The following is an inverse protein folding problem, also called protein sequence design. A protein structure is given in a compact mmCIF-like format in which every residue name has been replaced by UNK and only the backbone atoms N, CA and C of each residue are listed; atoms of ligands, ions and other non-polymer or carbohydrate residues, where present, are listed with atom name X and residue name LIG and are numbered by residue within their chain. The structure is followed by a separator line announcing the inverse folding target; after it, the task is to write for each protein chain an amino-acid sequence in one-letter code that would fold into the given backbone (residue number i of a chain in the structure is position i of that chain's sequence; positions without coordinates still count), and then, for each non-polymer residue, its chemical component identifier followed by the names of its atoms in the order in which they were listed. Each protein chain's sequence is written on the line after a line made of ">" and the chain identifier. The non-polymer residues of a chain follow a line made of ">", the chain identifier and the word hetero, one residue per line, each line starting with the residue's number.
data_IF_770455388520
#
_entry.id   IF_770455388520
#
_cell.length_a   1.000
_cell.length_b   1.000
_cell.length_c   1.000
_cell.angle_alpha   90.00
_cell.angle_beta   90.00
_cell.angle_gamma   90.00
#
_symmetry.space_group_name_H-M   'P 1'
#
loop_
_entity.id
_entity.type
_entity.pdbx_description
1 polymer ?
#
# COMPACT_ATOMS: atom_id res chain seq x y z
N UNK A 1 3.85 -1.84 3.36
CA UNK A 1 2.71 -1.79 2.90
C UNK A 1 2.51 -1.85 1.65
N UNK A 2 1.39 -2.33 0.72
CA UNK A 2 1.52 -2.98 -0.58
C UNK A 2 -0.27 -2.90 -0.53
N UNK A 3 -0.44 -2.54 -2.02
CA UNK A 3 -1.97 -2.88 -2.72
C UNK A 3 -1.55 -3.77 -3.80
N UNK A 4 -2.75 -4.62 -4.23
CA UNK A 4 -2.48 -5.44 -5.05
C UNK A 4 -3.02 -4.17 -7.00
N UNK A 5 -3.47 -3.46 -6.36
CA UNK A 5 -3.79 -2.15 -7.10
C UNK A 5 -4.63 -3.11 -8.17
N UNK A 6 -5.07 -2.10 -9.12
CA UNK A 6 -6.52 -2.79 -9.92
C UNK A 6 -7.66 -2.02 -9.36
N UNK A 7 -8.06 -1.81 -8.36
CA UNK A 7 -9.01 -1.10 -7.61
C UNK A 7 -10.25 -1.04 -8.41
N UNK A 8 -9.38 0.15 -9.36
CA UNK A 8 -10.67 1.46 -10.04
C UNK A 8 -11.30 2.71 -9.47
N UNK A 9 -10.68 2.69 -7.88
CA UNK A 9 -10.90 4.03 -7.23
C UNK A 9 -9.93 5.38 -7.74
N UNK A 10 -9.17 5.25 -8.21
CA UNK A 10 -8.24 5.97 -9.04
C UNK A 10 -7.88 7.31 -8.05
N UNK A 11 -7.42 6.24 -6.60
CA UNK A 11 -7.10 7.59 -5.62
C UNK A 11 -5.77 8.12 -5.71
N UNK A 12 -5.60 9.18 -5.04
CA UNK A 12 -4.00 9.89 -4.85
C UNK A 12 -3.20 8.24 -4.23
N UNK A 13 -1.96 8.38 -3.96
CA UNK A 13 -1.52 6.92 -3.79
C UNK A 13 -1.24 6.68 -2.08
N UNK A 14 -2.05 6.53 -1.20
CA UNK A 14 -2.48 6.68 0.05
C UNK A 14 -1.19 5.33 0.48
N UNK A 15 -0.86 4.32 0.29
CA UNK A 15 -0.19 3.60 1.07
C UNK A 15 1.07 3.92 0.77
N UNK A 16 1.63 4.98 -0.22
CA UNK A 16 3.04 5.60 -0.66
C UNK A 16 3.40 6.79 0.87
N UNK A 17 1.91 7.44 1.12
CA UNK A 17 1.49 8.11 1.63
C UNK A 17 2.11 7.88 2.93
N UNK A 18 1.16 6.62 3.53
CA UNK A 18 1.60 6.17 5.05
C UNK A 18 2.28 5.56 4.85
N UNK A 19 3.31 4.86 4.22
CA UNK A 19 4.69 4.49 4.37
C UNK A 19 5.74 5.54 4.61
N UNK A 20 5.59 7.03 4.67
CA UNK A 20 6.40 7.82 5.11
C UNK A 20 5.67 8.39 6.56
N UNK A 21 4.27 8.25 6.52
CA UNK A 21 3.95 8.27 8.49
C UNK A 21 4.44 7.07 9.19
N UNK A 22 4.17 6.10 8.89
CA UNK A 22 4.65 4.85 9.44
C UNK A 22 6.19 4.70 9.62
N UNK A 23 6.94 5.29 9.22
CA UNK A 23 8.30 5.54 9.73
C UNK A 23 8.91 6.52 10.20
N UNK A 24 8.05 7.68 9.83
CA UNK A 24 8.13 8.72 10.87
C UNK A 24 7.57 8.24 12.24
N UNK A 25 6.42 7.24 12.67
CA UNK A 25 6.53 6.81 13.92
C UNK A 25 7.13 5.73 14.27
N UNK A 26 8.33 5.65 13.53
CA UNK A 26 9.17 4.38 14.01
C UNK A 26 9.00 3.06 13.65
N UNK A 27 8.26 2.86 12.40
CA UNK A 27 8.39 1.11 11.71
C UNK A 27 9.58 1.27 10.55
N UNK A 28 10.15 0.31 10.67
CA UNK A 28 10.98 0.60 8.94
C UNK A 28 9.92 -0.11 7.87
N UNK A 29 9.92 0.55 7.06
CA UNK A 29 8.95 0.35 6.05
C UNK A 29 10.43 -0.35 4.35
N UNK A 30 9.85 -1.35 4.06
CA UNK A 30 10.52 -1.77 2.96
C UNK A 30 9.03 -1.80 1.63
N UNK A 31 9.07 -0.79 0.77
CA UNK A 31 8.15 -0.64 0.12
C UNK A 31 8.80 -1.00 -1.23
N UNK A 32 7.74 -2.30 -1.69
CA UNK A 32 8.28 -2.67 -3.05
C UNK A 32 7.09 -2.36 -3.87
N UNK A 33 7.10 -2.37 -6.06
CA UNK A 33 6.39 -1.70 -6.33
C UNK A 33 6.82 -0.93 -7.80
N UNK A 34 5.74 -1.06 -8.52
CA UNK A 34 6.08 -0.49 -10.01
C UNK A 34 5.59 0.75 -10.37
N UNK A 35 5.57 1.03 -11.51
CA UNK A 35 4.40 2.12 -11.96
C UNK A 35 3.44 1.44 -12.37
N UNK A 36 2.20 2.03 -12.79
CA UNK A 36 0.69 1.64 -12.61
C UNK A 36 0.44 1.38 -14.30
N UNK A 37 -0.52 0.17 -14.30
CA UNK A 37 -0.56 -0.67 -15.08
C UNK A 37 -2.04 -0.22 -15.44
N UNK A 38 -2.75 0.03 -14.47
CA UNK A 38 -4.27 0.42 -14.52
C UNK A 38 -4.61 1.83 -13.66
N UNK A 39 -3.86 2.39 -13.33
CA UNK A 39 -4.33 3.50 -12.79
C UNK A 39 -3.64 4.95 -13.32
N UNK A 40 -3.72 5.92 -13.03
CA UNK A 40 -3.37 7.29 -13.28
C UNK A 40 -1.72 7.10 -12.84
N UNK A 41 -1.89 7.14 -11.74
CA UNK A 41 -0.35 7.11 -10.87
C UNK A 41 0.12 5.76 -10.04
N UNK A 42 1.07 5.09 -10.33
CA UNK A 42 1.44 4.40 -9.15
C UNK A 42 2.41 4.40 -8.69
N UNK A 43 2.99 4.00 -7.48
CA UNK A 43 4.12 4.15 -6.17
C UNK A 43 5.11 5.08 -6.72
N UNK A 44 5.89 4.42 -8.36
CA UNK A 44 7.28 4.74 -8.63
C UNK A 44 6.72 6.22 -9.50
N UNK A 45 5.78 6.05 -10.16
CA UNK A 45 5.61 7.36 -10.60
C UNK A 45 5.57 8.69 -9.88
N UNK A 46 5.08 8.26 -8.73
CA UNK A 46 4.49 9.54 -7.42
C UNK A 46 5.85 9.77 -6.80
N UNK A 47 6.74 8.59 -6.56
CA UNK A 47 8.07 8.75 -5.75
C UNK A 47 8.99 9.53 -6.85
N UNK A 48 9.09 8.88 -8.09
CA UNK A 48 10.09 9.99 -9.18
C UNK A 48 9.65 11.08 -9.29
N UNK A 49 8.29 11.51 -9.35
CA UNK A 49 7.60 13.08 -9.41
C UNK A 49 8.28 13.94 -7.79
N UNK A 50 8.10 12.99 -6.81
CA UNK A 50 9.00 14.03 -5.14
C UNK A 50 10.31 13.64 -5.51
N UNK A 51 11.10 13.66 -6.64
CA UNK A 51 12.72 13.65 -6.78
C UNK A 51 13.14 12.55 -6.19
N UNK A 52 12.37 11.82 -6.00
CA UNK A 52 13.20 10.08 -5.12
C UNK A 52 13.84 9.44 -6.15
N UNK A 53 15.64 8.85 -6.28
CA UNK A 53 15.64 8.11 -6.83
C UNK A 53 15.47 6.58 -6.40
N UNK A 54 14.30 6.18 -7.61
CA UNK A 54 14.03 4.86 -7.47
C UNK A 54 14.99 3.62 -8.17
N UNK A 55 15.83 4.39 -8.88
CA UNK A 55 17.16 2.88 -9.43
C UNK A 55 17.76 2.95 -8.46
N UNK A 56 17.81 2.96 -6.99
CA UNK A 56 18.80 2.55 -6.38
C UNK A 56 19.14 1.21 -6.29
N UNK A 57 20.70 0.72 -6.18
CA UNK A 57 20.71 -0.15 -5.54
C UNK A 57 20.85 -0.41 -4.29
N UNK A 58 20.52 -2.44 -4.46
CA UNK A 58 20.02 -3.25 -3.45
C UNK A 58 21.28 -2.44 -1.77
N UNK A 59 22.34 -2.25 -1.88
CA UNK A 59 22.95 -1.76 -0.54
C UNK A 59 22.31 -0.71 -0.29
N UNK A 60 21.97 0.45 -1.38
CA UNK A 60 21.63 1.77 -1.06
C UNK A 60 20.00 1.57 -0.28
N UNK A 61 19.38 0.91 -0.56
CA UNK A 61 18.23 0.89 -0.53
C UNK A 61 18.02 0.52 1.26
N UNK A 62 19.12 -0.91 1.31
CA UNK A 62 19.06 -1.08 2.95
C UNK A 62 19.62 -0.27 3.54
N UNK A 63 20.62 0.62 3.44
CA UNK A 63 20.86 2.24 3.92
C UNK A 63 20.04 2.69 4.16
N UNK A 64 18.83 3.10 3.37
CA UNK A 64 17.61 3.95 3.85
C UNK A 64 16.82 3.49 4.67
N UNK A 65 16.39 2.06 4.34
CA UNK A 65 15.73 1.12 5.47
C UNK A 65 16.52 1.79 7.16
N UNK A 66 17.93 1.49 7.30
CA UNK A 66 18.33 1.68 8.29
C UNK A 66 18.54 2.96 8.78
N UNK A 67 18.70 4.19 7.87
CA UNK A 67 18.99 5.52 9.10
C UNK A 67 17.68 6.38 8.44
N UNK A 68 16.68 6.11 7.30
CA UNK A 68 15.77 7.34 7.38
C UNK A 68 14.24 6.51 7.69
N UNK A 69 14.58 5.45 7.65
CA UNK A 69 13.23 4.32 8.07
C UNK A 69 12.52 3.65 6.74
N UNK A 70 12.83 4.15 5.45
CA UNK A 70 12.12 3.76 4.47
C UNK A 70 13.07 3.58 3.12
N UNK A 71 12.62 2.31 2.43
CA UNK A 71 13.35 2.48 1.14
C UNK A 71 12.37 1.46 -0.02
N UNK A 72 12.56 1.85 -1.19
CA UNK A 72 11.89 1.60 -2.09
C UNK A 72 12.66 0.80 -3.34
N UNK A 73 11.67 -0.48 -3.78
CA UNK A 73 12.40 -0.96 -4.23
C UNK A 73 11.57 -1.19 -5.48
N UNK A 74 11.91 -1.02 -6.73
CA UNK A 74 11.83 -0.55 -7.81
C UNK A 74 11.49 -1.81 -8.83
N UNK A 75 10.11 -2.66 -8.45
CA UNK A 75 9.72 -3.72 -9.19
C UNK A 75 10.51 -4.08 -10.51
N UNK A 76 10.65 -3.74 -11.89
CA UNK A 76 11.43 -4.18 -12.55
C UNK A 76 13.11 -4.41 -12.39
N UNK A 77 13.61 -3.46 -11.65
CA UNK A 77 14.78 -3.89 -11.16
C UNK A 77 15.44 -5.12 -9.90
N UNK A 78 14.16 -5.58 -9.42
CA UNK A 78 14.09 -6.81 -8.11
C UNK A 78 13.77 -8.43 -9.04
N UNK A 79 12.99 -8.09 -10.36
CA UNK A 79 12.15 -9.26 -11.17
C UNK A 79 12.41 -9.12 -12.54
N UNK A 80 13.50 -8.97 -12.75
CA UNK A 80 14.11 -9.60 -14.28
C UNK A 80 13.34 -10.52 -15.30
N UNK A 81 12.97 -11.56 -14.69
CA UNK A 81 11.91 -12.36 -14.85
C UNK A 81 10.79 -11.93 -16.30
N UNK A 82 10.44 -10.61 -15.26
CA UNK A 82 8.96 -9.97 -15.50
C UNK A 82 8.91 -9.16 -16.89
N UNK A 83 10.24 -8.83 -17.30
CA UNK A 83 10.76 -8.70 -18.75
C UNK A 83 9.59 -9.04 -19.93
N UNK A 84 9.89 -10.76 -19.67
CA UNK A 84 9.40 -11.03 -20.57
C UNK A 84 7.61 -11.48 -20.54
N UNK A 85 7.26 -11.44 -19.47
CA UNK A 85 5.47 -11.17 -19.37
C UNK A 85 4.70 -9.76 -19.66
N UNK A 86 5.88 -8.92 -19.32
CA UNK A 86 5.28 -7.20 -18.98
C UNK A 86 4.81 -6.68 -20.42
N UNK A 87 4.85 -7.03 -21.90
CA UNK A 87 4.74 -6.40 -22.91
C UNK A 87 3.17 -7.97 -23.32
N UNK A 88 2.90 -8.56 -23.32
CA UNK A 88 1.68 -9.45 -22.69
C UNK A 88 0.83 -8.76 -21.89
N UNK A 89 0.85 -8.93 -20.80
CA UNK A 89 0.29 -8.19 -19.71
C UNK A 89 -0.43 -6.65 -20.24
N UNK A 90 0.16 -5.80 -20.84
CA UNK A 90 0.47 -4.88 -21.23
C UNK A 90 -0.57 -4.69 -22.63
N UNK A 91 -0.94 -5.83 -23.66
CA UNK A 91 -1.59 -5.78 -24.53
C UNK A 91 -2.56 -6.63 -24.29
N UNK A 92 -3.09 -7.18 -23.36
CA UNK A 92 -4.19 -8.02 -22.38
C UNK A 92 -5.01 -6.87 -22.06
N UNK A 93 -4.39 -5.97 -21.21
CA UNK A 93 -4.84 -5.03 -20.18
C UNK A 93 -5.78 -5.76 -19.24
N UNK A 94 -5.95 -6.82 -18.69
CA UNK A 94 -6.29 -7.11 -18.00
C UNK A 94 -5.99 -7.92 -16.80
N UNK A 95 -6.21 -7.76 -15.64
CA UNK A 95 -5.65 -8.46 -14.27
C UNK A 95 -5.50 -10.40 -14.23
N UNK A 96 -4.36 -10.48 -13.99
CA UNK A 96 -3.73 -11.77 -14.44
C UNK A 96 -3.14 -12.07 -12.90
N UNK A 97 -2.66 -13.07 -12.52
CA UNK A 97 -2.21 -13.51 -11.66
C UNK A 97 -1.27 -12.91 -11.16
N UNK A 98 -0.42 -12.30 -12.09
CA UNK A 98 0.71 -11.41 -11.49
C UNK A 98 0.37 -10.24 -10.51
N UNK A 99 -0.85 -10.20 -11.20
CA UNK A 99 -1.37 -8.47 -9.96
C UNK A 99 -1.76 -9.39 -8.22
N UNK A 100 -1.98 -10.39 -8.23
CA UNK A 100 -1.66 -10.87 -6.91
C UNK A 100 -0.29 -11.50 -6.28
N UNK A 101 0.44 -11.86 -7.14
CA UNK A 101 1.76 -12.43 -6.85
C UNK A 101 2.83 -11.41 -6.43
N UNK A 102 2.75 -9.97 -7.05
CA UNK A 102 3.76 -8.97 -6.69
C UNK A 102 3.59 -8.69 -5.27
N UNK A 103 2.72 -8.75 -4.52
CA UNK A 103 2.52 -8.32 -2.40
C UNK A 103 3.08 -9.50 -2.08
N UNK A 104 3.38 -11.09 -2.77
CA UNK A 104 3.76 -11.93 -2.08
C UNK A 104 5.52 -11.55 -2.39
N UNK A 105 6.05 -11.18 -2.95
CA UNK A 105 7.50 -11.09 -3.67
C UNK A 105 8.37 -10.16 -3.26
N UNK A 106 8.08 -9.41 -2.02
CA UNK A 106 8.87 -8.29 -1.54
C UNK A 106 10.47 -8.47 -1.27
N UNK A 107 11.48 -8.00 -2.10
CA UNK A 107 12.58 -8.83 -1.85
C UNK A 107 13.47 -8.37 -0.75
N UNK A 108 12.78 -7.27 0.10
CA UNK A 108 13.45 -7.37 1.53
C UNK A 108 12.85 -8.63 2.80
N UNK A 109 11.75 -9.82 2.28
CA UNK A 109 11.20 -10.77 3.14
C UNK A 109 11.08 -10.06 4.56
N UNK A 110 10.42 -8.80 4.26
CA UNK A 110 9.68 -8.70 5.25
C UNK A 110 8.65 -9.58 6.04
N UNK A 111 9.19 -9.43 7.25
CA UNK A 111 8.16 -10.42 8.19
C UNK A 111 7.06 -10.14 8.46
N UNK A 112 6.32 -8.79 8.39
CA UNK A 112 5.26 -7.76 8.52
C UNK A 112 4.83 -7.40 7.68
N UNK A 113 3.40 -7.26 7.18
CA UNK A 113 3.05 -6.87 6.00
C UNK A 113 1.52 -6.12 6.27
N UNK A 114 1.29 -5.03 5.87
CA UNK A 114 0.10 -4.46 5.16
C UNK A 114 -0.60 -5.05 3.60
N UNK A 115 -0.94 -5.39 3.67
CA UNK A 115 -1.73 -5.32 1.93
C UNK A 115 -2.70 -5.34 1.73
N UNK A 116 -3.44 -4.31 0.64
CA UNK A 116 -4.62 -4.60 0.02
C UNK A 116 -4.73 -5.25 -0.96
N UNK A 117 -6.18 -5.50 -1.16
CA UNK A 117 -6.66 -6.65 -2.07
C UNK A 117 -7.50 -5.84 -2.91
N UNK A 118 -7.99 -6.02 -4.35
CA UNK A 118 -9.11 -5.37 -4.86
C UNK A 118 -10.14 -6.56 -5.32
N UNK A 119 -10.33 -7.52 -4.84
CA UNK A 119 -11.40 -8.42 -4.45
C UNK A 119 -11.38 -9.37 -2.45
N UNK A 120 -12.61 -9.53 -2.80
CA UNK A 120 -12.67 -10.29 -0.82
C UNK A 120 -12.39 -11.11 -1.23
N UNK A 121 -12.31 -12.29 -1.97
CA UNK A 121 -12.10 -13.73 -1.71
C UNK A 121 -10.65 -13.63 -1.45
N UNK A 122 -10.20 -12.74 -2.06
CA UNK A 122 -8.41 -12.65 -1.99
C UNK A 122 -7.73 -12.15 -0.67
N UNK A 123 -8.92 -11.87 0.35
CA UNK A 123 -8.57 -11.72 1.92
C UNK A 123 -7.86 -13.05 2.40
N UNK A 124 -8.95 -13.88 2.56
CA UNK A 124 -8.24 -15.10 3.09
C UNK A 124 -7.57 -15.95 2.29
N UNK A 125 -7.15 -15.56 0.77
CA UNK A 125 -6.57 -16.45 0.13
C UNK A 125 -4.96 -15.80 0.40
N UNK A 126 -4.77 -14.78 0.64
CA UNK A 126 -3.77 -14.38 0.27
C UNK A 126 -2.97 -14.38 2.28
N UNK A 127 -3.87 -13.97 2.97
CA UNK A 127 -3.44 -14.05 4.34
C UNK A 127 -3.09 -15.26 4.60
N UNK A 128 -3.59 -16.85 4.52
CA UNK A 128 -2.68 -18.03 3.75
C UNK A 128 -1.86 -17.88 3.13
N UNK A 129 -1.46 -17.51 2.33
CA UNK A 129 -0.59 -17.65 0.94
C UNK A 129 0.42 -17.11 1.94
N UNK A 130 0.48 -15.81 2.60
CA UNK A 130 1.42 -15.03 3.59
C UNK A 130 1.87 -15.83 4.73
N UNK A 131 0.92 -16.93 5.21
CA UNK A 131 1.54 -17.89 6.62
C UNK A 131 2.26 -18.87 5.81
N UNK A 132 2.11 -19.65 4.84
CA UNK A 132 2.61 -20.62 4.11
C UNK A 132 4.59 -19.78 3.92
N UNK A 133 4.39 -18.37 3.37
CA UNK A 133 5.39 -17.82 3.37
C UNK A 133 6.69 -17.63 4.58
N UNK A 134 5.61 -17.94 5.56
CA UNK A 134 6.29 -17.46 6.80
C UNK A 134 6.19 -16.06 7.72
N UNK A 135 5.28 -15.50 6.94
CA UNK A 135 4.78 -13.95 7.54
C UNK A 135 4.99 -14.21 9.02
N UNK A 136 5.32 -13.23 9.53
CA UNK A 136 5.02 -13.16 11.08
C UNK A 136 3.80 -12.30 11.59
N UNK A 137 3.36 -11.43 11.18
CA UNK A 137 2.14 -10.38 11.54
C UNK A 137 1.86 -9.76 9.66
N UNK A 138 0.67 -10.47 9.58
CA UNK A 138 0.09 -9.95 7.93
C UNK A 138 -1.39 -9.61 8.21
N UNK A 139 -1.47 -8.42 8.07
CA UNK A 139 -2.89 -7.31 7.78
C UNK A 139 -3.28 -7.98 6.32
N UNK A 140 -3.93 -8.44 6.37
CA UNK A 140 -4.80 -8.54 4.51
C UNK A 140 -6.19 -7.76 4.72
N UNK A 141 -6.23 -6.46 3.50
CA UNK A 141 -7.31 -5.84 3.77
C UNK A 141 -8.17 -5.61 2.40
N UNK A 142 -9.77 -5.39 2.15
CA UNK A 142 -10.94 -5.09 1.36
C UNK A 142 -11.78 -3.82 1.48
N UNK A 143 -11.48 -2.97 1.37
CA UNK A 143 -13.11 -1.93 1.17
C UNK A 143 -13.45 -2.24 0.62
N UNK A 144 -15.30 -2.44 1.26
CA UNK A 144 -16.65 -2.81 1.02
C UNK A 144 -16.70 -2.15 -0.58
N UNK A 145 -16.17 -0.85 -0.46
CA UNK A 145 -16.15 0.73 -1.49
C UNK A 145 -15.33 -0.12 -2.84
N UNK A 146 -14.64 -1.18 -2.69
CA UNK A 146 -13.48 -1.61 -3.78
C UNK A 146 -12.23 -1.18 -3.46
N UNK A 147 -12.09 -0.29 -2.67
CA UNK A 147 -10.81 -0.14 -2.23
C UNK A 147 -9.61 -1.13 -1.75
N UNK A 148 -8.31 -1.82 -2.42
CA UNK A 148 -7.40 -2.38 -1.91
C UNK A 148 -6.56 -1.39 -0.99
N UNK A 149 -7.12 -0.54 0.11
CA UNK A 149 -6.72 -0.02 1.72
C UNK A 149 -7.90 -0.39 2.44
N UNK A 150 -7.23 0.06 3.53
CA UNK A 150 -8.31 0.38 4.68
C UNK A 150 -9.19 1.51 4.43
N UNK A 151 -10.55 1.23 4.18
CA UNK A 151 -11.35 2.08 3.69
C UNK A 151 -11.47 3.09 4.92
N UNK A 152 -12.19 4.39 4.53
CA UNK A 152 -12.62 5.65 4.99
C UNK A 152 -14.44 5.77 4.71
N UNK A 153 -14.69 5.17 3.75
CA UNK A 153 -15.78 5.73 2.98
C UNK A 153 -16.83 4.22 3.56
N UNK A 154 -16.30 3.15 4.13
CA UNK A 154 -16.98 1.56 4.18
C UNK A 154 -16.61 0.99 4.96
N UNK A 155 -16.90 -0.25 5.65
CA UNK A 155 -16.51 -1.51 6.32
C UNK A 155 -14.92 -2.24 5.47
N UNK A 156 -14.29 -2.47 6.39
CA UNK A 156 -13.11 -3.00 5.71
C UNK A 156 -13.25 -4.34 6.17
N UNK A 157 -13.16 -5.40 5.15
CA UNK A 157 -12.55 -6.42 5.45
C UNK A 157 -11.11 -7.13 5.50
N UNK A 158 -10.90 -7.69 6.55
CA UNK A 158 -9.85 -8.16 7.35
C UNK A 158 -9.48 -9.83 7.68
N UNK A 159 -8.43 -10.05 7.06
CA UNK A 159 -7.82 -11.68 7.23
C UNK A 159 -6.53 -11.39 7.84
N UNK A 160 -6.29 -11.34 8.86
CA UNK A 160 -5.00 -11.07 10.00
C UNK A 160 -4.41 -12.53 10.05
N UNK A 161 -2.85 -12.81 10.49
CA UNK A 161 -2.23 -13.68 10.82
C UNK A 161 -1.26 -12.60 11.64
N UNK A 162 -1.68 -13.53 12.85
CA UNK A 162 -0.91 -12.78 14.44
C UNK A 162 -0.80 -14.38 15.13
N UNK A 163 0.68 -14.41 15.31
CA UNK A 163 1.21 -15.81 16.68
C UNK A 163 0.73 -16.96 15.82
N UNK A 164 0.84 -16.80 14.46
CA UNK A 164 0.59 -18.11 13.47
C UNK A 164 -0.88 -18.78 13.32
N UNK A 165 -1.91 -17.80 14.14
CA UNK A 165 -3.50 -17.84 13.82
C UNK A 165 -3.86 -16.90 12.82
N UNK A 166 -4.83 -17.31 11.91
CA UNK A 166 -5.46 -15.96 10.96
C UNK A 166 -6.91 -16.67 11.84
N UNK A 167 -7.33 -14.93 11.91
CA UNK A 167 -8.48 -14.19 12.02
C UNK A 167 -9.03 -13.98 11.06
N UNK A 168 -10.02 -13.78 10.85
CA UNK A 168 -10.79 -12.61 9.90
C UNK A 168 -12.02 -12.04 10.30
N UNK A 169 -11.82 -10.66 10.20
CA UNK A 169 -13.44 -9.51 10.81
C UNK A 169 -13.43 -8.40 10.02
N UNK A 170 -14.14 -7.64 10.21
CA UNK A 170 -14.42 -6.55 9.82
C UNK A 170 -13.93 -5.18 10.53
N UNK A 171 -13.63 -4.25 10.18
CA UNK A 171 -13.23 -3.09 10.98
C UNK A 171 -14.29 -1.50 10.38
N UNK A 172 -14.02 -0.48 11.34
CA UNK A 172 -15.30 0.59 10.74
C UNK A 172 -14.15 1.67 11.27
N UNK A 173 -14.26 2.36 10.35
CA UNK A 173 -13.56 4.31 10.64
C UNK A 173 -13.55 4.48 12.08
N UNK A 174 -15.19 4.35 11.85
CA UNK A 174 -15.24 5.15 13.57
C UNK A 174 -14.98 4.10 14.74
N UNK A 175 -14.13 2.75 14.78
CA UNK A 175 -13.94 1.88 15.87
C UNK A 175 -12.37 2.62 15.72
N UNK A 176 -12.14 3.73 15.03
CA UNK A 176 -10.83 4.64 15.54
C UNK A 176 -11.16 6.19 15.55
N UNK A 177 -12.42 6.08 15.68
CA UNK A 177 -12.94 7.52 16.51
C UNK A 177 -12.74 8.35 14.69
N UNK A 178 -12.72 8.00 13.66
CA UNK A 178 -13.38 8.85 12.07
C UNK A 178 -14.28 8.69 12.11
N UNK A 179 -14.56 10.10 11.06
CA UNK A 179 -15.72 9.64 10.20
C UNK A 179 -15.75 9.32 9.08
N UNK A 180 -16.88 9.09 8.77
CA UNK A 180 -17.04 8.20 7.60
C UNK A 180 -16.79 9.04 6.17
N UNK A 181 -16.22 9.44 5.46
CA UNK A 181 -15.93 10.09 4.05
C UNK A 181 -15.94 9.02 3.25
N UNK A 182 -16.72 10.01 1.51
CA UNK A 182 -16.71 9.70 0.53
C UNK A 182 -14.95 9.60 -0.11
N UNK A 183 -14.51 8.29 -0.36
CA UNK A 183 -13.61 7.86 -1.53
C UNK A 183 -13.97 9.13 -2.63
N UNK A 184 -14.41 9.81 -3.48
CA UNK A 184 -14.28 10.70 -4.23
C UNK A 184 -13.56 11.77 -3.98
N UNK A 185 -13.59 12.38 -2.60
CA UNK A 185 -12.86 13.18 -2.19
C UNK A 185 -11.07 12.97 -2.45
N UNK A 186 -10.74 11.89 -2.57
CA UNK A 186 -9.46 11.15 -2.75
C UNK A 186 -9.10 10.86 -4.24
N UNK A 187 -10.19 11.09 -4.81
CA UNK A 187 -9.72 10.78 -6.89
C UNK A 187 -8.91 12.16 -6.81
N UNK A 188 -7.92 11.50 -7.98
CA UNK A 188 -6.87 12.34 -8.37
C UNK A 188 -7.03 11.88 -10.23
N UNK A 189 -6.01 12.76 -10.62
CA UNK A 189 -6.74 12.68 -12.16
C UNK A 189 -5.07 12.66 -12.95
N UNK A 190 -4.31 13.09 -11.95
CA UNK A 190 -2.56 12.58 -13.03
C UNK A 190 -1.59 12.83 -11.70
N UNK A 191 -0.54 12.23 -12.37
CA UNK A 191 0.44 12.24 -10.91
C UNK A 191 0.67 13.89 -9.86
N UNK A 192 0.48 14.43 -10.79
CA UNK A 192 0.92 15.81 -10.05
C UNK A 192 -0.47 16.02 -8.71
N UNK A 193 -1.61 15.70 -9.59
CA UNK A 193 -2.22 15.82 -8.34
C UNK A 193 -2.31 15.22 -7.14
N UNK A 194 -1.55 13.58 -7.45
CA UNK A 194 -1.37 12.74 -6.53
C UNK A 194 -0.39 12.87 -5.31
N UNK A 195 0.88 13.59 -6.15
CA UNK A 195 1.84 14.47 -5.39
C UNK A 195 1.60 15.51 -4.84
N UNK A 196 0.34 16.72 -5.20
CA UNK A 196 -0.03 17.49 -4.52
C UNK A 196 -0.91 17.56 -3.03
N UNK A 197 -1.86 16.26 -3.15
CA UNK A 197 -2.61 15.99 -2.18
C UNK A 197 -1.77 15.29 -1.38
N UNK A 198 -0.49 14.14 -1.81
CA UNK A 198 0.60 13.53 -0.77
C UNK A 198 1.12 14.96 -0.06
N UNK A 199 2.05 16.15 -0.46
CA UNK A 199 2.66 16.57 -0.01
C UNK A 199 1.65 17.46 1.10
N UNK A 200 0.65 17.83 0.73
CA UNK A 200 -0.44 18.65 1.33
C UNK A 200 -1.15 17.93 2.72
N UNK A 201 -0.90 16.55 2.60
CA UNK A 201 -1.02 15.49 3.65
C UNK A 201 0.27 15.64 4.77
N UNK A 202 1.16 14.98 4.24
CA UNK A 202 2.68 15.02 4.92
C UNK A 202 3.12 16.52 5.48
N UNK A 203 2.95 17.70 4.80
CA UNK A 203 3.69 18.79 5.42
C UNK A 203 1.94 19.65 6.18
N UNK A 204 0.91 18.57 6.66
CA UNK A 204 -0.18 18.99 7.51
C UNK A 204 -0.93 20.17 6.93
N UNK A 205 -1.23 20.48 5.82
CA UNK A 205 -1.19 22.26 5.55
C UNK A 205 -2.89 21.96 5.99
N UNK A 206 -3.26 23.49 6.69
CA UNK A 206 -4.98 23.72 7.01
C UNK A 206 -5.79 23.78 6.14
N UNK A 207 -5.80 22.60 4.99
CA UNK A 207 -7.17 22.80 4.27
C UNK A 207 -8.24 21.99 4.97
N UNK A 208 -9.12 21.86 4.78
CA UNK A 208 -10.90 21.31 4.96
C UNK A 208 -10.48 20.05 3.35
N UNK A 209 -10.28 20.52 2.66
CA UNK A 209 -10.42 19.58 1.48
C UNK A 209 -9.60 18.44 1.36
N UNK A 210 -8.08 18.49 2.26
CA UNK A 210 -7.47 17.73 2.77
C UNK A 210 -7.74 16.63 3.70
N UNK A 211 -8.88 17.34 4.76
CA UNK A 211 -9.38 16.26 5.83
C UNK A 211 -9.18 14.93 5.59
N UNK A 212 -9.94 14.52 4.83
CA UNK A 212 -10.81 12.85 4.05
C UNK A 212 -9.04 12.00 3.62
N UNK A 213 -8.26 12.92 3.04
CA UNK A 213 -6.79 12.00 2.61
C UNK A 213 -5.85 12.34 4.04
N UNK A 214 -5.86 13.26 4.87
CA UNK A 214 -5.20 12.94 6.58
C UNK A 214 -6.34 11.59 7.16
N UNK A 215 -7.17 11.42 7.24
CA UNK A 215 -7.82 10.48 7.91
C UNK A 215 -7.64 9.28 7.51
N UNK A 216 -7.52 9.21 5.88
CA UNK A 216 -7.19 7.90 5.33
C UNK A 216 -5.90 7.05 5.68
N UNK A 217 -5.02 8.57 5.17
CA UNK A 217 -3.38 7.91 5.76
C UNK A 217 -2.77 7.78 7.02
N UNK A 218 -3.86 8.69 8.11
CA UNK A 218 -3.58 8.70 9.63
C UNK A 218 -4.52 6.82 9.85
N UNK A 219 -5.69 6.22 9.06
CA UNK A 219 -6.04 5.06 9.49
C UNK A 219 -4.92 3.63 8.91
N UNK A 220 -4.91 4.20 7.53
CA UNK A 220 -3.90 3.14 6.94
C UNK A 220 -2.49 3.12 7.47
N UNK A 221 -1.75 3.81 7.82
CA UNK A 221 -0.73 4.21 8.58
C UNK A 221 -0.46 3.41 9.91
N UNK A 222 -1.72 3.63 10.59
CA UNK A 222 -1.95 3.30 11.99
C UNK A 222 -2.25 1.76 12.15
N UNK A 223 -2.78 1.34 11.02
CA UNK A 223 -2.56 -0.55 10.90
C UNK A 223 -1.83 -0.59 10.33
N UNK A 224 -0.88 -0.20 9.56
CA UNK A 224 0.61 -0.56 9.04
C UNK A 224 1.44 -0.49 10.21
N UNK A 225 1.29 0.33 11.43
CA UNK A 225 2.09 0.50 12.41
C UNK A 225 1.79 -0.71 13.49
N UNK A 226 0.83 -1.20 13.50
CA UNK A 226 -0.15 -2.73 14.17
C UNK A 226 0.68 -3.79 13.22
N UNK A 227 0.42 -4.00 11.97
CA UNK A 227 1.26 -4.76 11.84
C UNK A 227 2.72 -4.98 11.62
N UNK A 228 3.26 -4.01 11.97
CA UNK A 228 4.86 -3.90 12.06
C UNK A 228 5.44 -3.79 13.31
N UNK A 229 3.92 -4.69 14.42
CA UNK A 229 5.09 -4.66 15.99
C UNK A 229 4.90 -3.30 16.82
N UNK A 230 4.63 -1.99 16.31
CA UNK A 230 4.99 -0.82 16.78
C UNK A 230 3.97 -0.21 17.99
N UNK A 231 2.61 -0.55 17.51
CA UNK A 231 1.61 -0.55 18.37
C UNK A 231 0.71 -1.61 18.43
N UNK A 232 0.23 -1.26 19.87
CA UNK A 232 -0.81 -2.72 20.07
C UNK A 232 -2.65 -2.38 19.46
#
# INVERSE_FOLDING_TARGET
>A
IVGTGGDGSHTFNISTCSMFVAAAAGARVSKHGGRSVSSKSGSADVLESLGVNINLPPDAIARSIAEVGVGFMFAPNHHPAMKNVAPVRRELGIKTIFNILGPLTNPASAPNILMGVFHPDLVGIQVRALQRLGAEHAVVVYGRDGMDEVSLGAATMVGELKDGEIAEYEIHPEDFGLTMASSRALRVETPEDSKAMLLGVLENRDDPALKAARDIVALNAGVALYAANVVS
#
